data_IF_237969219981
#
_entry.id   IF_237969219981
#
_cell.length_a   1.000
_cell.length_b   1.000
_cell.length_c   1.000
_cell.angle_alpha   90.00
_cell.angle_beta   90.00
_cell.angle_gamma   90.00
#
_symmetry.space_group_name_H-M   'P 1'
#
loop_
_entity.id
_entity.type
_entity.pdbx_description
1 polymer ?
#
# COMPACT_ATOMS: atom_id res chain seq x y z
N UNK A 1 -11.63 -6.71 -0.57
CA UNK A 1 -10.70 -7.73 -1.37
C UNK A 1 -9.45 -6.90 -1.40
N UNK A 2 -8.35 -7.59 -1.92
CA UNK A 2 -6.95 -7.00 -1.73
C UNK A 2 -6.75 -6.72 -3.86
N UNK A 3 -5.78 -5.30 -3.70
CA UNK A 3 -5.96 -5.06 -5.39
C UNK A 3 -5.49 -5.92 -6.04
N UNK A 4 -4.47 -7.09 -5.04
CA UNK A 4 -3.86 -7.99 -5.63
C UNK A 4 -4.61 -9.52 -5.67
N UNK A 5 -5.68 -9.80 -6.57
CA UNK A 5 -6.05 -11.24 -6.68
C UNK A 5 -5.07 -12.60 -6.39
N UNK A 6 -5.19 -13.24 -5.98
CA UNK A 6 -4.49 -14.31 -5.71
C UNK A 6 -5.14 -15.17 -6.89
N UNK A 7 -3.97 -15.89 -7.17
CA UNK A 7 -3.95 -16.94 -8.50
C UNK A 7 -3.19 -18.24 -8.15
N UNK A 8 -3.55 -19.52 -8.38
CA UNK A 8 -3.15 -20.59 -8.01
C UNK A 8 -3.59 -21.25 -9.11
N UNK A 9 -2.47 -22.30 -9.78
CA UNK A 9 -2.16 -22.81 -10.81
C UNK A 9 -3.52 -24.47 -10.93
N UNK A 10 -4.03 -24.22 -9.88
CA UNK A 10 -5.37 -25.43 -9.60
C UNK A 10 -6.69 -24.93 -9.44
N UNK A 11 -6.69 -23.53 -9.25
CA UNK A 11 -7.94 -22.80 -8.60
C UNK A 11 -8.14 -21.36 -9.73
N UNK A 12 -9.13 -21.81 -10.51
CA UNK A 12 -10.01 -21.10 -11.77
C UNK A 12 -10.73 -19.95 -10.89
N UNK A 13 -10.20 -18.49 -11.22
CA UNK A 13 -11.04 -17.80 -12.08
C UNK A 13 -10.18 -17.04 -12.47
N UNK A 14 -9.52 -17.31 -14.35
CA UNK A 14 -10.45 -16.29 -15.41
C UNK A 14 -11.48 -16.49 -15.85
N UNK A 15 -12.38 -16.24 -15.30
CA UNK A 15 -13.86 -15.82 -16.02
C UNK A 15 -13.70 -14.48 -16.57
N UNK A 16 -13.11 -13.62 -17.22
CA UNK A 16 -12.92 -12.88 -17.76
C UNK A 16 -11.52 -12.31 -18.69
N UNK A 17 -11.39 -13.59 -19.26
CA UNK A 17 -9.57 -13.58 -20.15
C UNK A 17 -10.61 -13.32 -21.82
N UNK A 18 -11.68 -13.04 -21.87
CA UNK A 18 -12.25 -12.68 -23.51
C UNK A 18 -11.45 -11.11 -23.96
N UNK A 19 -11.08 -10.61 -23.17
CA UNK A 19 -10.28 -8.78 -23.67
C UNK A 19 -8.88 -8.76 -23.19
N UNK A 20 -7.73 -9.73 -22.87
CA UNK A 20 -6.58 -10.07 -22.62
C UNK A 20 -5.99 -10.85 -23.79
N UNK A 21 -6.32 -10.45 -25.18
CA UNK A 21 -6.10 -11.75 -26.59
C UNK A 21 -4.91 -10.76 -27.09
N UNK A 22 -4.06 -10.56 -26.37
CA UNK A 22 -2.63 -10.53 -27.18
C UNK A 22 -1.53 -11.47 -26.21
N UNK A 23 -0.86 -12.36 -27.14
CA UNK A 23 0.24 -12.91 -26.72
C UNK A 23 0.76 -12.76 -25.82
N UNK A 24 1.56 -11.06 -26.29
CA UNK A 24 2.18 -10.87 -25.68
C UNK A 24 2.04 -9.83 -24.35
N UNK A 25 0.89 -9.99 -23.99
CA UNK A 25 0.44 -8.84 -22.41
C UNK A 25 0.97 -9.59 -21.48
N UNK A 26 2.02 -8.84 -20.46
CA UNK A 26 2.37 -8.87 -19.17
C UNK A 26 1.60 -8.23 -18.52
N UNK A 27 1.04 -9.19 -17.29
CA UNK A 27 0.20 -8.64 -16.06
C UNK A 27 0.73 -7.78 -14.93
N UNK A 28 1.09 -6.79 -14.60
CA UNK A 28 1.48 -6.56 -13.06
C UNK A 28 0.89 -7.58 -11.99
N UNK A 29 2.10 -7.98 -11.10
CA UNK A 29 1.78 -8.76 -10.61
C UNK A 29 2.71 -8.81 -9.23
N UNK A 30 2.58 -9.89 -7.94
CA UNK A 30 3.80 -9.77 -6.70
C UNK A 30 3.49 -11.09 -6.44
N UNK A 31 4.34 -11.77 -5.53
CA UNK A 31 4.51 -12.85 -4.60
C UNK A 31 4.89 -12.61 -3.26
N UNK A 32 4.27 -13.32 -2.85
CA UNK A 32 5.22 -13.92 -1.32
C UNK A 32 6.32 -14.69 -1.73
N UNK A 33 7.54 -14.32 -0.71
CA UNK A 33 8.83 -15.08 -0.91
C UNK A 33 9.52 -14.80 0.40
N UNK A 34 9.98 -15.82 1.20
CA UNK A 34 10.16 -15.87 2.37
C UNK A 34 9.90 -14.93 2.89
N UNK A 35 8.47 -14.54 3.55
CA UNK A 35 7.90 -13.02 4.24
C UNK A 35 8.17 -11.91 3.83
N UNK A 36 9.03 -12.06 2.25
CA UNK A 36 8.97 -10.75 1.44
C UNK A 36 7.68 -10.84 0.61
N UNK A 37 7.10 -9.81 0.14
CA UNK A 37 6.07 -9.49 -0.73
C UNK A 37 7.03 -8.72 -1.98
N UNK A 38 7.66 -9.26 -2.92
CA UNK A 38 8.42 -8.86 -4.47
C UNK A 38 7.47 -8.78 -5.55
N UNK A 39 7.42 -7.47 -5.86
CA UNK A 39 7.03 -7.09 -7.55
C UNK A 39 7.22 -7.77 -8.80
N UNK A 40 6.74 -8.09 -9.51
CA UNK A 40 7.18 -9.20 -10.93
C UNK A 40 6.08 -9.05 -11.77
N UNK A 41 6.32 -9.56 -12.65
CA UNK A 41 5.31 -9.78 -13.85
C UNK A 41 4.97 -11.01 -14.60
N UNK A 42 3.44 -11.45 -14.77
CA UNK A 42 2.78 -12.34 -15.43
C UNK A 42 2.94 -12.22 -16.80
N UNK A 43 3.76 -13.49 -17.27
CA UNK A 43 3.67 -14.06 -18.92
C UNK A 43 2.63 -14.86 -18.78
N UNK A 44 1.26 -14.05 -19.69
CA UNK A 44 -0.59 -14.51 -19.77
C UNK A 44 -0.16 -15.89 -20.24
N UNK A 45 0.69 -16.69 -20.99
CA UNK A 45 0.77 -17.92 -21.90
C UNK A 45 1.71 -18.63 -21.08
N UNK A 46 2.03 -18.32 -19.71
CA UNK A 46 2.90 -19.51 -19.04
C UNK A 46 1.93 -19.78 -18.03
N UNK A 47 1.75 -18.57 -17.65
CA UNK A 47 1.10 -18.36 -16.60
C UNK A 47 1.45 -18.81 -15.10
N UNK A 48 3.18 -17.92 -15.32
CA UNK A 48 4.20 -18.09 -14.33
C UNK A 48 4.57 -16.76 -13.92
N UNK A 49 4.72 -16.57 -12.73
CA UNK A 49 4.97 -14.81 -12.52
C UNK A 49 6.82 -14.84 -12.22
N UNK A 50 7.39 -13.99 -13.04
CA UNK A 50 8.42 -13.49 -12.86
C UNK A 50 9.26 -12.55 -12.17
N UNK A 51 10.28 -12.92 -10.96
CA UNK A 51 10.37 -11.89 -10.02
C UNK A 51 11.75 -12.05 -9.19
N UNK A 52 11.96 -11.09 -8.88
CA UNK A 52 13.58 -10.83 -8.67
C UNK A 52 13.73 -11.01 -7.15
N UNK A 53 14.68 -12.03 -6.70
CA UNK A 53 15.14 -11.93 -4.67
C UNK A 53 16.49 -12.17 -4.66
N UNK A 54 17.00 -11.44 -3.97
CA UNK A 54 18.79 -11.72 -3.52
C UNK A 54 19.50 -11.81 -4.72
N UNK A 55 19.20 -10.70 -6.30
CA UNK A 55 19.45 -10.97 -7.19
C UNK A 55 19.94 -12.33 -8.01
N UNK A 56 18.95 -13.15 -7.79
CA UNK A 56 18.59 -13.83 -8.57
C UNK A 56 17.47 -14.14 -8.87
N UNK A 57 16.87 -14.79 -10.45
CA UNK A 57 15.47 -15.15 -11.35
C UNK A 57 14.98 -16.03 -10.82
N UNK A 58 13.59 -15.61 -9.89
CA UNK A 58 13.06 -16.85 -9.43
C UNK A 58 11.45 -16.70 -10.35
N UNK A 59 10.84 -17.95 -10.19
CA UNK A 59 9.42 -18.24 -11.04
C UNK A 59 8.83 -18.68 -9.69
N UNK A 60 7.84 -17.86 -9.77
CA UNK A 60 6.29 -18.62 -8.74
C UNK A 60 4.65 -19.06 -9.48
N UNK A 61 3.92 -20.38 -9.93
CA UNK A 61 3.08 -20.35 -10.20
C UNK A 61 1.77 -19.90 -9.57
N UNK A 62 2.25 -19.53 -8.08
CA UNK A 62 1.19 -18.38 -7.48
C UNK A 62 2.00 -17.25 -6.80
N UNK A 63 0.95 -16.42 -7.13
CA UNK A 63 1.14 -15.08 -7.58
C UNK A 63 -0.07 -14.17 -6.79
N UNK A 64 0.24 -13.04 -6.91
CA UNK A 64 -1.00 -12.00 -6.57
C UNK A 64 -1.00 -11.35 -7.78
N UNK A 65 -1.93 -10.59 -8.90
CA UNK A 65 -2.12 -9.87 -9.84
C UNK A 65 -3.15 -8.21 -9.29
N UNK A 66 -2.77 -7.43 -9.99
CA UNK A 66 -2.82 -5.84 -9.67
C UNK A 66 -4.11 -5.83 -10.38
N UNK A 67 -5.32 -5.66 -9.70
CA UNK A 67 -6.74 -4.98 -10.76
C UNK A 67 -7.29 -3.69 -10.23
N UNK A 68 -7.42 -3.33 -11.56
CA UNK A 68 -8.02 -1.87 -11.97
C UNK A 68 -7.49 -0.79 -11.69
N UNK A 69 -6.81 0.12 -12.56
CA UNK A 69 -5.82 0.97 -11.68
C UNK A 69 -6.54 2.01 -11.92
N UNK A 70 -7.54 2.76 -12.04
CA UNK A 70 -8.22 3.62 -12.15
C UNK A 70 -7.59 5.01 -11.47
N UNK A 71 -7.23 5.12 -11.19
CA UNK A 71 -6.15 6.22 -10.42
C UNK A 71 -4.48 6.12 -10.54
N UNK A 72 -4.11 4.49 -10.89
CA UNK A 72 -2.70 4.53 -11.58
C UNK A 72 -2.26 5.45 -12.91
N UNK A 73 -1.00 6.10 -12.82
CA UNK A 73 -0.71 6.32 -14.08
C UNK A 73 0.77 6.44 -14.36
N UNK A 74 1.53 5.59 -15.26
CA UNK A 74 2.85 5.74 -15.66
C UNK A 74 3.54 7.09 -15.98
N UNK A 75 4.81 7.52 -15.28
CA UNK A 75 5.95 8.03 -15.49
C UNK A 75 7.04 7.83 -15.75
N UNK A 76 8.03 8.31 -17.26
CA UNK A 76 9.04 8.10 -17.19
C UNK A 76 10.26 8.14 -16.11
N UNK A 77 10.81 7.45 -15.74
CA UNK A 77 11.89 7.40 -14.51
C UNK A 77 13.21 7.44 -15.15
N UNK A 78 14.54 7.79 -14.68
CA UNK A 78 15.83 7.89 -14.44
C UNK A 78 16.43 7.95 -13.75
N UNK A 79 17.42 6.39 -13.30
CA UNK A 79 17.85 6.13 -12.28
C UNK A 79 19.05 7.34 -11.78
N UNK A 80 18.82 7.92 -10.56
CA UNK A 80 19.79 8.93 -10.00
C UNK A 80 18.72 10.16 -9.56
N UNK A 81 17.38 10.09 -10.65
CA UNK A 81 16.69 11.05 -9.37
C UNK A 81 15.93 10.30 -8.32
N UNK A 82 15.46 11.02 -7.27
CA UNK A 82 14.27 10.62 -6.08
C UNK A 82 13.26 9.48 -6.89
N UNK A 83 12.50 8.91 -6.58
CA UNK A 83 11.07 8.36 -6.82
C UNK A 83 10.61 9.85 -6.23
N UNK A 84 9.45 9.60 -7.41
CA UNK A 84 8.08 10.73 -6.85
C UNK A 84 7.50 10.11 -5.32
N UNK A 85 7.33 10.87 -4.78
CA UNK A 85 6.58 10.48 -3.10
C UNK A 85 5.31 9.65 -3.61
N UNK A 86 4.60 9.62 -4.56
CA UNK A 86 3.29 8.76 -5.19
C UNK A 86 3.59 7.81 -5.92
N UNK A 87 4.83 7.18 -5.41
CA UNK A 87 5.26 5.50 -6.35
C UNK A 87 4.71 4.43 -5.58
N UNK A 88 4.04 3.91 -6.56
CA UNK A 88 3.28 2.84 -6.29
C UNK A 88 3.65 1.62 -5.86
N UNK A 89 3.19 1.40 -4.10
CA UNK A 89 4.34 0.57 -3.43
C UNK A 89 3.46 -0.98 -3.73
N UNK A 90 4.29 -2.19 -4.45
CA UNK A 90 3.87 -2.90 -5.14
C UNK A 90 3.96 -4.20 -4.01
N UNK A 91 5.04 -3.97 -3.36
CA UNK A 91 5.66 -4.81 -2.00
C UNK A 91 6.13 -4.66 -1.25
N UNK A 92 7.34 -5.15 -0.26
CA UNK A 92 7.48 -4.92 1.01
C UNK A 92 8.84 -6.00 1.33
N UNK A 93 9.72 -6.14 1.90
CA UNK A 93 10.73 -7.14 2.92
C UNK A 93 10.23 -7.56 4.02
N UNK A 94 10.46 -9.05 4.42
CA UNK A 94 10.18 -9.20 5.30
C UNK A 94 10.14 -8.80 6.73
N UNK A 95 10.87 -7.86 6.86
CA UNK A 95 10.87 -7.03 7.70
C UNK A 95 10.23 -5.48 7.66
N UNK A 96 9.98 -5.65 6.87
CA UNK A 96 8.73 -4.24 6.25
C UNK A 96 9.92 -2.73 6.26
N UNK A 97 11.08 -3.18 6.08
CA UNK A 97 12.03 -1.64 6.39
C UNK A 97 12.70 -0.96 4.81
N UNK A 98 12.00 -1.77 3.71
CA UNK A 98 12.28 -1.58 2.46
C UNK A 98 10.45 -2.15 1.99
N UNK A 99 10.50 -0.53 1.18
CA UNK A 99 9.05 -1.14 -0.13
C UNK A 99 9.76 -0.83 -1.30
N UNK A 100 8.93 -1.90 -1.75
CA UNK A 100 9.34 -1.99 -3.66
C UNK A 100 8.14 -1.18 -4.59
N UNK A 101 8.66 -0.96 -5.18
CA UNK A 101 7.53 0.05 -6.52
C UNK A 101 7.94 -0.53 -7.27
N UNK A 102 6.75 -0.54 -8.00
CA UNK A 102 6.78 -1.15 -9.47
C UNK A 102 7.09 -0.44 -10.79
N UNK A 103 7.70 -0.36 -11.44
CA UNK A 103 8.70 0.17 -12.77
C UNK A 103 7.79 -1.18 -13.87
N UNK A 104 8.27 -1.10 -15.39
CA UNK A 104 8.29 -1.25 -16.88
C UNK A 104 9.47 -0.94 -17.73
N UNK A 105 10.24 -1.82 -17.79
CA UNK A 105 11.01 -1.41 -19.38
C UNK A 105 10.64 -1.60 -21.04
N UNK A 106 10.81 -1.30 -21.65
CA UNK A 106 10.25 -2.42 -22.96
C UNK A 106 11.62 -2.66 -23.51
N UNK A 107 12.06 -4.20 -23.67
CA UNK A 107 12.70 -4.88 -23.94
C UNK A 107 12.14 -5.36 -25.52
N UNK A 108 13.17 -5.06 -26.21
CA UNK A 108 12.04 -5.59 -28.17
C UNK A 108 11.07 -5.23 -28.20
N UNK A 109 10.46 -4.35 -27.83
CA UNK A 109 9.39 -4.06 -27.84
C UNK A 109 8.33 -4.46 -26.77
N UNK A 110 8.71 -5.58 -25.99
CA UNK A 110 7.97 -5.90 -25.17
C UNK A 110 8.23 -5.79 -23.63
N UNK A 111 6.89 -5.23 -22.88
CA UNK A 111 7.01 -4.12 -21.99
C UNK A 111 7.34 -5.03 -21.10
N UNK A 112 8.04 -5.48 -19.98
CA UNK A 112 8.61 -5.86 -18.81
C UNK A 112 9.06 -5.55 -17.71
N UNK A 113 8.55 -6.06 -16.62
CA UNK A 113 7.76 -5.30 -15.11
C UNK A 113 8.76 -5.79 -13.97
N UNK A 114 8.55 -5.08 -12.81
CA UNK A 114 9.85 -6.01 -11.78
C UNK A 114 9.73 -4.50 -11.11
N UNK A 115 11.14 -4.96 -9.83
CA UNK A 115 11.00 -4.17 -8.49
C UNK A 115 12.19 -3.13 -8.92
N UNK A 116 11.47 -1.94 -8.46
CA UNK A 116 12.24 -0.83 -8.06
C UNK A 116 12.45 -0.52 -6.46
N UNK A 117 14.02 -0.99 -5.88
CA UNK A 117 14.64 -0.72 -4.86
C UNK A 117 15.90 0.46 -4.62
N UNK A 118 16.23 0.25 -3.51
CA UNK A 118 16.60 1.66 -2.85
C UNK A 118 17.68 2.33 -3.91
N UNK A 119 18.40 1.75 -4.90
CA UNK A 119 18.88 2.93 -5.83
C UNK A 119 18.52 3.11 -6.75
N UNK A 120 16.96 3.14 -7.11
CA UNK A 120 15.99 3.45 -8.37
C UNK A 120 16.39 3.29 -9.75
N UNK A 121 17.31 1.85 -9.66
CA UNK A 121 17.19 1.31 -10.55
C UNK A 121 15.57 0.12 -10.41
N UNK A 122 15.26 -0.25 -11.73
CA UNK A 122 14.30 -1.02 -12.17
C UNK A 122 15.12 -2.53 -12.63
N UNK A 123 15.38 -3.56 -11.66
CA UNK A 123 15.32 -4.85 -11.86
C UNK A 123 14.35 -5.77 -11.89
N UNK A 124 14.30 -6.17 -13.89
CA UNK A 124 13.47 -7.35 -14.27
C UNK A 124 14.11 -8.79 -14.09
N UNK A 125 13.19 -9.49 -13.90
CA UNK A 125 13.70 -11.09 -13.69
C UNK A 125 13.05 -11.20 -15.63
N UNK A 126 14.01 -12.07 -16.02
CA UNK A 126 13.64 -12.65 -17.25
C UNK A 126 14.58 -14.28 -16.96
N UNK A 127 13.60 -15.29 -18.21
CA UNK A 127 14.38 -15.97 -18.23
C UNK A 127 15.64 -16.47 -18.99
N UNK A 128 16.29 -15.20 -19.20
CA UNK A 128 17.69 -14.96 -19.52
C UNK A 128 18.10 -14.23 -19.09
N UNK A 129 17.57 -14.13 -17.81
CA UNK A 129 18.60 -13.40 -16.32
C UNK A 129 18.25 -12.02 -15.79
N UNK A 130 18.87 -11.36 -15.40
CA UNK A 130 18.22 -10.15 -14.66
C UNK A 130 18.61 -9.11 -15.83
N UNK A 131 17.97 -8.10 -15.87
CA UNK A 131 17.77 -6.66 -16.65
C UNK A 131 17.77 -5.75 -14.98
N UNK A 132 18.97 -4.56 -15.32
CA UNK A 132 18.47 -3.51 -14.68
C UNK A 132 18.59 -2.08 -15.72
N UNK A 133 17.05 -1.70 -15.33
CA UNK A 133 17.34 -0.44 -16.44
C UNK A 133 17.14 0.53 -16.10
N UNK A 134 18.33 2.09 -16.37
CA UNK A 134 18.50 2.82 -15.42
C UNK A 134 17.56 4.22 -16.08
N UNK A 135 16.23 3.34 -16.90
CA UNK A 135 15.17 4.25 -17.59
C UNK A 135 14.32 3.51 -17.95
N UNK A 136 12.85 3.68 -17.32
CA UNK A 136 12.06 2.67 -17.38
C UNK A 136 10.75 3.73 -16.97
N UNK A 137 9.36 3.03 -16.93
CA UNK A 137 8.27 3.45 -16.52
C UNK A 137 7.55 3.33 -15.33
N UNK A 138 7.66 4.20 -14.25
CA UNK A 138 7.38 4.02 -12.77
C UNK A 138 5.70 4.01 -13.23
N UNK A 139 5.12 3.32 -12.03
CA UNK A 139 3.49 3.38 -11.76
C UNK A 139 3.55 4.23 -10.49
N UNK A 140 2.27 5.14 -10.83
CA UNK A 140 2.40 6.20 -9.59
C UNK A 140 0.57 6.18 -9.70
N UNK A 141 0.41 6.29 -8.30
CA UNK A 141 -0.73 6.91 -7.83
C UNK A 141 -0.94 8.29 -8.59
N UNK A 142 -2.13 8.60 -8.94
CA UNK A 142 -2.55 9.59 -9.44
C UNK A 142 -2.37 11.06 -8.35
N UNK A 143 -1.38 12.03 -8.52
CA UNK A 143 -1.21 13.52 -7.74
C UNK A 143 -2.67 14.01 -7.16
N UNK A 144 -3.21 13.97 -7.94
CA UNK A 144 -4.76 14.62 -6.93
C UNK A 144 -5.15 13.54 -5.82
N UNK A 145 -4.42 12.29 -5.65
CA UNK A 145 -5.00 11.73 -4.36
C UNK A 145 -3.76 11.46 -3.19
N UNK A 146 -2.54 11.84 -4.11
CA UNK A 146 -1.09 11.54 -3.14
C UNK A 146 -0.23 12.53 -4.56
N UNK A 147 0.23 13.64 -3.52
CA UNK A 147 1.41 14.45 -3.85
C UNK A 147 2.46 13.83 -4.59
N UNK A 148 3.09 14.37 -5.77
CA UNK A 148 4.70 13.78 -6.06
C UNK A 148 5.78 14.37 -5.11
N UNK A 149 5.30 15.35 -4.55
CA UNK A 149 6.34 15.57 -3.13
C UNK A 149 6.12 14.77 -1.84
N UNK A 150 5.71 13.93 -2.33
CA UNK A 150 4.99 13.00 -0.71
C UNK A 150 6.07 12.28 -0.25
N UNK A 151 6.01 11.65 0.83
CA UNK A 151 7.31 10.06 1.13
C UNK A 151 6.55 9.57 1.29
N UNK A 152 5.84 8.72 -0.08
CA UNK A 152 5.20 7.20 0.21
C UNK A 152 3.99 7.03 0.90
N UNK A 153 2.80 7.72 0.13
CA UNK A 153 1.25 7.02 0.82
C UNK A 153 1.36 6.16 1.73
N UNK A 154 0.56 5.64 2.77
CA UNK A 154 1.11 4.26 3.41
C UNK A 154 -0.51 3.63 3.32
N UNK A 155 0.03 2.46 2.49
CA UNK A 155 -1.78 1.69 2.12
C UNK A 155 -1.94 1.56 3.60
N UNK A 156 -3.73 1.62 3.95
CA UNK A 156 -4.96 1.02 4.23
C UNK A 156 -5.74 0.09 4.45
N UNK A 157 -5.00 -0.44 3.26
CA UNK A 157 -6.05 -1.83 2.63
C UNK A 157 -6.45 -1.68 1.41
N UNK A 158 -8.08 -2.22 1.83
CA UNK A 158 -9.20 -2.06 0.42
C UNK A 158 -10.30 -2.23 1.75
N UNK A 159 -11.48 -0.72 1.27
CA UNK A 159 -13.21 -1.57 1.46
C UNK A 159 -13.54 -1.57 -0.13
N UNK A 160 -14.40 -2.54 -0.02
CA UNK A 160 -14.91 -3.34 -1.38
C UNK A 160 -14.01 -3.96 -2.27
N UNK A 161 -13.71 -2.79 -3.08
CA UNK A 161 -12.69 -3.00 -4.37
C UNK A 161 -11.56 -1.93 -4.84
N UNK A 162 -11.96 -0.69 -3.38
CA UNK A 162 -11.11 0.29 -4.23
C UNK A 162 -10.01 0.35 -3.21
N UNK A 163 -8.77 0.31 -3.35
CA UNK A 163 -7.51 0.70 -2.37
C UNK A 163 -7.90 1.96 -1.50
N UNK A 164 -7.46 1.95 -0.39
CA UNK A 164 -7.29 2.50 0.45
C UNK A 164 -5.78 3.28 1.59
N UNK A 165 -6.03 4.55 1.80
CA UNK A 165 -4.68 4.93 2.29
C UNK A 165 -4.73 5.55 3.65
N UNK A 166 -3.74 5.65 4.55
CA UNK A 166 -4.13 5.89 5.75
C UNK A 166 -4.30 7.25 6.00
N UNK A 167 -5.12 7.88 6.59
CA UNK A 167 -5.51 9.13 6.39
C UNK A 167 -6.08 9.58 7.90
N UNK A 168 -6.19 11.21 7.95
CA UNK A 168 -6.94 11.75 9.04
C UNK A 168 -7.40 12.87 8.83
N UNK A 169 -8.68 13.66 9.80
CA UNK A 169 -9.59 14.67 9.22
C UNK A 169 -9.78 15.10 10.68
N UNK A 170 -10.40 16.32 10.29
CA UNK A 170 -10.97 17.00 11.69
C UNK A 170 -12.62 17.38 11.62
N UNK A 171 -12.82 16.84 12.99
CA UNK A 171 -14.68 16.54 13.03
C UNK A 171 -14.70 17.20 14.38
N UNK A 172 -16.03 18.53 14.84
CA UNK A 172 -15.85 18.58 15.84
C UNK A 172 -14.73 18.82 16.84
N UNK A 173 -13.73 19.60 16.26
CA UNK A 173 -12.26 20.04 17.35
C UNK A 173 -11.95 18.52 17.60
N UNK A 174 -12.43 17.12 16.93
CA UNK A 174 -11.44 15.94 17.27
C UNK A 174 -10.58 16.25 16.06
N UNK A 175 -9.51 15.25 15.96
CA UNK A 175 -8.37 14.92 14.75
C UNK A 175 -8.67 13.59 14.83
N UNK A 176 -9.42 13.08 13.89
CA UNK A 176 -9.45 11.65 13.84
C UNK A 176 -9.08 10.67 12.80
N UNK A 177 -8.60 9.65 13.00
CA UNK A 177 -7.72 8.95 12.39
C UNK A 177 -8.56 8.28 11.28
N UNK A 178 -8.42 7.03 10.30
CA UNK A 178 -9.22 6.84 9.72
C UNK A 178 -8.37 6.45 8.00
N UNK A 179 -9.48 6.17 6.97
CA UNK A 179 -8.27 6.10 5.42
C UNK A 179 -9.14 6.59 4.62
N UNK A 180 -8.32 6.90 3.47
CA UNK A 180 -8.47 7.76 2.48
C UNK A 180 -9.41 6.48 1.10
N UNK A 181 -10.46 6.75 0.84
CA UNK A 181 -10.88 5.82 -0.43
C UNK A 181 -11.45 7.15 -1.63
N UNK A 182 -10.92 7.01 -2.60
CA UNK A 182 -11.27 7.41 -4.02
C UNK A 182 -11.76 9.20 -3.52
N UNK A 183 -10.71 9.89 -2.84
CA UNK A 183 -10.42 11.52 -2.35
C UNK A 183 -11.57 11.83 -1.45
N UNK A 184 -12.04 10.65 -1.09
CA UNK A 184 -13.14 11.05 0.28
C UNK A 184 -12.23 10.18 1.83
N UNK A 185 -11.61 11.08 2.77
CA UNK A 185 -11.67 10.29 3.97
C UNK A 185 -13.38 9.82 4.75
N UNK A 186 -12.43 8.96 5.56
CA UNK A 186 -13.54 7.58 6.28
C UNK A 186 -13.06 7.76 7.47
N UNK A 187 -13.81 8.22 8.49
CA UNK A 187 -13.42 9.05 10.05
C UNK A 187 -14.52 8.15 11.02
N UNK A 188 -14.31 7.50 12.10
CA UNK A 188 -15.42 7.28 13.10
C UNK A 188 -15.19 8.77 14.45
N UNK A 189 -16.76 8.78 14.34
CA UNK A 189 -17.17 9.80 15.19
C UNK A 189 -18.17 9.10 15.84
N UNK A 190 -18.59 8.78 17.21
CA UNK A 190 -20.00 8.70 18.09
C UNK A 190 -20.33 7.37 17.57
N UNK A 191 -19.58 6.13 17.32
CA UNK A 191 -19.79 5.09 16.30
C UNK A 191 -20.25 4.92 14.82
N UNK A 192 -19.94 6.20 14.40
CA UNK A 192 -20.44 6.48 12.97
C UNK A 192 -19.85 6.88 12.37
N UNK A 193 -19.72 6.48 10.66
CA UNK A 193 -18.74 6.70 9.68
C UNK A 193 -18.77 8.07 9.14
N UNK A 194 -18.12 9.02 9.47
CA UNK A 194 -18.49 10.56 8.88
C UNK A 194 -17.40 10.71 8.11
N UNK A 195 -18.10 11.22 6.72
CA UNK A 195 -17.22 11.25 5.53
C UNK A 195 -16.66 12.97 5.40
N UNK A 196 -15.09 13.24 5.15
CA UNK A 196 -14.57 14.28 4.92
C UNK A 196 -13.94 14.47 3.50
N UNK A 197 -14.05 15.40 3.19
CA UNK A 197 -13.39 16.06 1.99
C UNK A 197 -11.87 16.88 1.83
N UNK A 198 -11.96 17.48 3.11
CA UNK A 198 -10.53 17.63 3.82
C UNK A 198 -9.70 16.69 4.61
N UNK A 199 -8.57 16.36 4.87
CA UNK A 199 -8.45 15.26 5.17
C UNK A 199 -6.40 15.54 5.16
N UNK A 200 -5.91 14.67 5.69
CA UNK A 200 -4.21 14.68 5.59
C UNK A 200 -4.04 12.87 5.43
N UNK A 201 -3.71 12.66 3.81
CA UNK A 201 -2.84 11.27 4.05
C UNK A 201 -1.55 11.08 4.60
N UNK A 202 -1.33 10.15 5.53
CA UNK A 202 -0.01 9.82 6.11
C UNK A 202 0.74 9.12 5.30
N UNK A 203 1.88 10.10 4.94
CA UNK A 203 3.12 9.68 4.07
C UNK A 203 4.02 9.07 4.72
N UNK A 204 5.14 8.38 4.71
CA UNK A 204 6.46 7.93 5.23
C UNK A 204 7.17 7.47 4.23
N UNK A 205 8.42 7.60 4.26
CA UNK A 205 9.40 6.69 4.12
C UNK A 205 9.54 5.45 5.44
N UNK A 206 10.17 3.68 5.25
CA UNK A 206 9.97 3.09 5.99
C UNK A 206 10.60 3.29 7.46
N UNK A 207 9.85 4.23 7.81
CA UNK A 207 10.69 4.12 9.51
C UNK A 207 9.08 3.89 10.58
N UNK A 208 8.01 3.04 9.33
CA UNK A 208 6.77 2.19 9.58
C UNK A 208 6.81 1.01 10.14
N UNK A 209 7.32 0.54 11.36
CA UNK A 209 7.66 -1.23 11.48
C UNK A 209 6.38 -1.57 11.50
N UNK A 210 6.82 -2.87 11.53
CA UNK A 210 5.53 -4.02 11.30
C UNK A 210 3.94 -4.30 12.10
N UNK A 211 3.22 -4.44 11.74
CA UNK A 211 2.38 -4.90 12.44
C UNK A 211 2.61 -5.88 13.82
N UNK A 212 2.33 -5.33 15.20
CA UNK A 212 2.81 -6.13 15.85
C UNK A 212 1.69 -6.37 16.70
N UNK A 213 1.30 -7.71 16.81
CA UNK A 213 0.16 -8.49 17.32
C UNK A 213 0.27 -8.47 19.57
N UNK A 214 -0.60 -8.04 19.53
CA UNK A 214 -0.44 -8.13 20.97
C UNK A 214 -1.48 -9.01 21.33
N UNK A 215 -1.27 -9.46 23.03
CA UNK A 215 -2.27 -10.35 23.18
C UNK A 215 -2.98 -9.79 24.28
N UNK A 216 -2.48 -8.87 24.75
CA UNK A 216 -3.60 -7.84 25.92
C UNK A 216 -3.81 -6.35 25.33
N UNK A 217 -5.21 -6.40 25.27
CA UNK A 217 -5.67 -5.36 24.80
C UNK A 217 -5.60 -3.74 25.20
N UNK A 218 -4.97 -3.80 27.12
CA UNK A 218 -4.41 -2.79 27.49
C UNK A 218 -3.67 -2.25 27.58
N UNK A 219 -2.23 -3.00 27.04
CA UNK A 219 -0.99 -2.52 26.96
C UNK A 219 -0.75 -1.79 26.04
N UNK A 220 -0.72 -0.35 25.89
CA UNK A 220 -0.38 0.15 24.95
C UNK A 220 1.30 0.77 24.81
N UNK A 221 1.71 0.32 23.81
CA UNK A 221 3.20 0.74 23.18
C UNK A 221 3.76 1.91 23.34
N UNK A 222 4.89 2.37 24.20
CA UNK A 222 4.94 3.78 23.98
C UNK A 222 5.26 4.37 22.52
N UNK A 223 5.74 3.18 21.58
CA UNK A 223 5.64 4.01 20.21
C UNK A 223 5.20 3.74 19.19
N UNK A 224 3.63 3.54 19.69
CA UNK A 224 2.59 3.66 18.74
C UNK A 224 2.15 4.89 18.43
N UNK A 225 1.97 5.01 16.81
CA UNK A 225 2.03 6.29 16.32
C UNK A 225 0.44 6.78 16.36
N UNK A 226 0.77 7.92 17.22
CA UNK A 226 -0.25 9.18 17.47
C UNK A 226 -0.73 9.86 16.22
N UNK A 227 -2.22 9.46 15.49
CA UNK A 227 -2.54 10.25 14.56
C UNK A 227 -3.42 10.90 14.68
N UNK A 228 -4.49 11.11 15.91
CA UNK A 228 -5.20 11.86 16.53
C UNK A 228 -5.23 11.77 17.41
N UNK A 229 -6.42 13.24 17.92
CA UNK A 229 -6.74 13.39 19.41
C UNK A 229 -8.16 13.53 19.30
N UNK A 230 -9.08 13.60 20.77
CA UNK A 230 -10.28 14.14 21.11
C UNK A 230 -10.42 15.54 21.15
N UNK A 231 -11.40 15.58 20.91
CA UNK A 231 -11.84 17.59 21.69
C UNK A 231 -11.07 17.47 22.96
N UNK A 232 -10.98 16.47 23.81
CA UNK A 232 -10.54 16.70 25.04
C UNK A 232 -8.95 16.15 25.19
N UNK A 233 -8.46 16.30 23.90
CA UNK A 233 -7.13 15.73 24.17
C UNK A 233 -6.31 14.19 24.22
N UNK A 234 -7.35 13.68 24.28
CA UNK A 234 -7.01 11.86 24.33
C UNK A 234 -6.59 11.42 23.44
N UNK A 235 -5.50 11.25 23.06
CA UNK A 235 -4.76 10.34 21.76
C UNK A 235 -5.69 9.19 21.05
N UNK A 236 -5.36 9.47 19.85
CA UNK A 236 -5.70 8.35 19.50
C UNK A 236 -5.05 7.67 18.58
N UNK A 237 -4.82 6.88 18.26
CA UNK A 237 -3.49 5.81 16.97
C UNK A 237 -4.69 5.31 15.73
N UNK A 238 -3.20 5.02 14.98
CA UNK A 238 -3.91 3.69 13.64
C UNK A 238 -3.41 2.23 14.25
N UNK A 239 -4.77 1.92 14.06
CA UNK A 239 -4.89 0.33 14.25
C UNK A 239 -4.84 -0.35 12.52
N UNK A 240 -4.85 -1.83 12.70
CA UNK A 240 -4.94 -2.46 11.71
C UNK A 240 -5.58 -3.59 11.89
N UNK A 241 -6.36 -4.34 11.32
CA UNK A 241 -7.13 -5.32 11.79
C UNK A 241 -6.36 -7.01 11.12
N UNK A 242 -7.11 -7.97 12.01
CA UNK A 242 -6.39 -9.30 11.42
C UNK A 242 -6.37 -9.63 10.08
N UNK A 243 -6.71 -8.64 8.87
CA UNK A 243 -6.53 -8.57 7.33
C UNK A 243 -5.69 -7.18 7.13
N UNK A 244 -4.76 -6.65 7.99
CA UNK A 244 -4.08 -5.77 8.13
C UNK A 244 -4.55 -4.33 6.96
N UNK A 245 -6.15 -4.22 7.23
CA UNK A 245 -6.47 -3.20 6.92
C UNK A 245 -6.72 -2.17 7.94
N UNK A 246 -6.25 -0.97 7.62
CA UNK A 246 -6.21 0.06 8.82
C UNK A 246 -7.96 0.22 9.25
N UNK A 247 -7.77 0.26 10.88
CA UNK A 247 -8.67 0.38 11.20
C UNK A 247 -8.97 1.87 11.80
N UNK A 248 -9.70 2.50 11.88
CA UNK A 248 -9.92 4.31 11.92
C UNK A 248 -9.69 5.05 13.00
N UNK A 249 -9.70 3.86 13.96
CA UNK A 249 -9.59 4.57 15.79
C UNK A 249 -8.95 3.55 16.52
N UNK A 250 -7.81 3.75 17.19
CA UNK A 250 -8.12 2.83 18.84
C UNK A 250 -8.06 3.83 19.89
N UNK A 251 -9.09 3.14 21.16
CA UNK A 251 -9.12 4.58 22.01
C UNK A 251 -9.21 2.89 22.95
N UNK A 252 -8.81 3.18 24.33
CA UNK A 252 -8.82 2.00 25.09
C UNK A 252 -9.13 1.06 24.81
N UNK A 253 -8.08 0.25 24.03
CA UNK A 253 -7.89 -1.04 23.72
C UNK A 253 -9.12 -1.46 22.54
N UNK A 254 -9.49 -0.55 22.54
CA UNK A 254 -10.65 -1.04 20.84
C UNK A 254 -10.26 -0.37 19.92
N UNK A 255 -10.51 -0.90 19.35
CA UNK A 255 -10.25 -0.60 17.67
C UNK A 255 -11.58 -0.41 16.73
N UNK A 256 -11.88 0.79 16.39
CA UNK A 256 -13.45 1.01 15.49
C UNK A 256 -12.79 0.82 14.13
N UNK A 257 -13.50 0.50 13.29
CA UNK A 257 -13.03 0.02 12.05
C UNK A 257 -14.62 0.49 10.99
N UNK A 258 -14.06 1.40 10.17
CA UNK A 258 -14.86 1.69 9.05
C UNK A 258 -14.75 0.53 8.13
N UNK A 259 -16.11 0.38 7.80
CA UNK A 259 -16.80 -0.58 6.66
C UNK A 259 -17.33 -0.15 5.34
N UNK A 260 -17.46 -1.17 4.07
CA UNK A 260 -17.81 -0.86 3.29
C UNK A 260 -19.04 -0.03 2.96
N UNK A 261 -19.98 -0.50 4.15
CA UNK A 261 -21.45 -0.20 4.40
C UNK A 261 -21.51 0.63 4.89
N UNK A 262 -20.81 1.71 4.92
CA UNK A 262 -21.01 3.43 5.94
C UNK A 262 -21.13 2.83 7.29
N UNK A 263 -21.08 1.55 7.99
CA UNK A 263 -21.17 1.04 9.32
C UNK A 263 -20.02 1.10 9.89
N UNK A 264 -20.25 1.64 11.12
CA UNK A 264 -18.58 1.41 11.91
C UNK A 264 -18.89 -0.10 12.78
N UNK A 265 -17.97 -0.77 12.14
CA UNK A 265 -18.22 -1.91 13.33
C UNK A 265 -17.04 -1.92 14.41
N UNK A 266 -17.35 -2.35 15.83
CA UNK A 266 -16.76 -1.93 16.45
C UNK A 266 -15.76 -3.60 16.33
N UNK A 267 -14.76 -3.73 16.08
CA UNK A 267 -13.80 -4.58 16.45
C UNK A 267 -13.06 -4.77 17.65
N UNK A 268 -13.06 -5.86 18.20
CA UNK A 268 -12.07 -5.82 19.37
C UNK A 268 -10.85 -6.57 18.40
N UNK A 269 -10.07 -5.26 18.49
CA UNK A 269 -8.65 -6.22 17.38
C UNK A 269 -7.44 -6.85 18.06
N UNK A 270 -7.66 -8.13 17.42
CA UNK A 270 -6.35 -8.79 18.06
C UNK A 270 -5.16 -7.37 17.21
N UNK A 271 -5.05 -6.52 18.22
CA UNK A 271 -4.06 -5.47 18.40
C UNK A 271 -2.69 -5.70 17.20
N UNK A 272 -2.67 -4.82 16.26
CA UNK A 272 -1.88 -4.22 15.07
C UNK A 272 -1.68 -3.04 15.44
N UNK A 273 -0.12 -1.76 15.46
CA UNK A 273 0.14 -0.70 15.71
C UNK A 273 1.14 -0.43 14.81
N UNK A 274 1.08 0.34 14.35
CA UNK A 274 2.05 1.30 13.69
C UNK A 274 2.98 1.59 14.54
N UNK A 275 4.43 1.93 14.08
CA UNK A 275 5.21 2.37 15.46
C UNK A 275 6.37 3.22 14.71
N UNK A 276 6.67 3.91 15.13
CA UNK A 276 7.84 4.81 14.60
C UNK A 276 9.26 4.40 15.52
N UNK A 277 10.57 3.93 14.74
CA UNK A 277 11.72 4.07 15.60
C UNK A 277 12.03 5.94 15.69
N UNK A 278 12.19 5.66 16.99
CA UNK A 278 12.85 7.43 17.08
C UNK A 278 14.23 7.76 16.89
N UNK A 279 14.09 9.08 15.85
CA UNK A 279 14.95 9.87 15.63
C UNK A 279 14.37 11.25 15.61
N UNK A 280 14.60 11.57 17.21
CA UNK A 280 14.24 12.82 17.96
C UNK A 280 13.62 14.02 16.58
N UNK A 281 12.61 13.67 15.45
CA UNK A 281 12.06 14.85 15.06
C UNK A 281 10.84 14.47 14.30
N UNK A 282 9.86 14.09 15.30
CA UNK A 282 8.64 13.92 14.56
C UNK A 282 7.61 14.75 13.87
N UNK A 283 8.08 16.39 13.65
CA UNK A 283 6.76 17.28 13.50
C UNK A 283 6.63 17.33 11.92
N UNK A 284 7.42 16.76 11.30
CA UNK A 284 6.86 16.79 9.77
C UNK A 284 6.87 15.55 9.13
N UNK A 285 5.65 14.68 9.35
CA UNK A 285 5.36 13.73 8.25
C UNK A 285 3.62 13.86 8.07
N UNK A 286 3.34 15.00 7.96
CA UNK A 286 1.55 15.33 7.69
C UNK A 286 1.83 16.27 6.81
N UNK A 287 1.47 15.98 5.48
CA UNK A 287 0.79 16.79 4.07
C UNK A 287 0.05 17.47 4.87
N UNK A 288 -0.71 18.82 5.02
CA UNK A 288 -1.75 19.74 4.68
C UNK A 288 -2.50 19.57 3.18
N UNK A 289 -3.21 18.71 2.73
CA UNK A 289 -3.71 18.73 1.20
C UNK A 289 -5.41 19.30 1.77
N UNK A 290 -4.97 20.49 1.29
CA UNK A 290 -6.66 21.19 1.39
C UNK A 290 -7.00 20.91 -0.64
N UNK A 291 -8.10 20.72 -1.16
CA UNK A 291 -8.00 20.75 -2.26
C UNK A 291 -9.73 21.85 -2.17
N UNK A 292 -9.18 22.59 -2.86
CA UNK A 292 -10.46 23.52 -3.79
C UNK A 292 -10.96 23.24 -4.56
#
# INVERSE_FOLDING_TARGET
MDLWFHVKKNGLLMDQPEEITAKNSILVARVSHQGHVLPGYVQVAEKLCYFVYEDEVLVKDEFQLLQNGQHLKWKLHKAGNALPGNAFVAGWSCWQQEFFCYGVVSVNGVPLGGLVRGDNVLSVATKFGIIEAKTFFILLIDSSLVPEDACYAVPAGRVGNSLTYAARAWHENNLLPGHMMDGIAYVIYDDRVVKKTEYQVLCGRPLLRGLTRMEDADIMMPEALQAGHTDKGEPLFLGFDSRQQVTGQVRGGVCYVTTVASFCRVVRCLNYWLYTKTYANQQKLALNLKFD
#
